data_IF_661471559424
#
_entry.id   IF_661471559424
#
_cell.length_a   1.000
_cell.length_b   1.000
_cell.length_c   1.000
_cell.angle_alpha   90.00
_cell.angle_beta   90.00
_cell.angle_gamma   90.00
#
_symmetry.space_group_name_H-M   'P 1'
#
loop_
_entity.id
_entity.type
_entity.pdbx_description
1 polymer ?
#
# COMPACT_ATOMS: atom_id res chain seq x y z
N UNK A 1 4.38 11.65 -4.61
CA UNK A 1 2.78 11.72 -4.55
C UNK A 1 2.31 10.17 -5.04
N UNK A 2 1.47 9.78 -4.98
CA UNK A 2 0.81 8.77 -6.00
C UNK A 2 -0.21 9.05 -6.62
N UNK A 3 -0.80 8.38 -7.40
CA UNK A 3 -2.36 8.74 -8.39
C UNK A 3 -3.26 7.61 -7.96
N UNK A 4 -4.20 7.93 -8.29
CA UNK A 4 -5.47 6.64 -8.44
C UNK A 4 -4.99 6.19 -9.45
N UNK A 5 -4.54 6.67 -10.45
CA UNK A 5 -4.06 5.79 -11.66
C UNK A 5 -2.58 4.65 -11.72
N UNK A 6 -1.67 5.25 -10.73
CA UNK A 6 -0.75 4.47 -10.35
C UNK A 6 -0.96 3.38 -9.77
N UNK A 7 -2.36 3.67 -8.55
CA UNK A 7 -2.15 2.64 -7.82
C UNK A 7 -3.45 1.33 -8.54
N UNK A 8 -4.39 2.12 -9.50
CA UNK A 8 -5.08 0.95 -10.55
C UNK A 8 -3.93 0.19 -11.28
N UNK A 9 -2.72 1.09 -11.63
CA UNK A 9 -1.76 0.01 -12.74
C UNK A 9 -2.42 -0.90 -14.23
N UNK A 10 -3.03 0.07 -14.74
CA UNK A 10 -4.07 -0.28 -16.01
C UNK A 10 -5.41 -1.24 -15.91
N UNK A 11 -4.68 -1.92 -14.44
CA UNK A 11 -5.96 -3.12 -14.17
C UNK A 11 -7.43 -2.26 -13.88
N UNK A 12 -7.60 -1.58 -13.65
CA UNK A 12 -9.20 -1.30 -13.73
C UNK A 12 -9.88 -1.06 -15.16
N UNK A 13 -9.08 -0.84 -16.17
CA UNK A 13 -9.57 -1.02 -17.66
C UNK A 13 -9.86 -2.63 -18.04
N UNK A 14 -8.64 -3.19 -17.61
CA UNK A 14 -8.39 -4.61 -18.10
C UNK A 14 -9.34 -5.32 -17.24
N UNK A 15 -9.90 -5.39 -15.95
CA UNK A 15 -10.73 -6.15 -15.40
C UNK A 15 -11.91 -5.47 -14.84
N UNK A 16 -13.05 -4.35 -15.91
CA UNK A 16 -13.66 -3.89 -14.80
C UNK A 16 -14.70 -3.92 -14.21
N UNK A 17 -15.22 -5.97 -14.62
CA UNK A 17 -16.42 -6.43 -14.19
C UNK A 17 -16.11 -6.78 -12.78
N UNK A 18 -14.50 -6.77 -12.11
CA UNK A 18 -14.28 -7.17 -11.09
C UNK A 18 -14.46 -6.31 -10.01
N UNK A 19 -14.27 -4.47 -10.81
CA UNK A 19 -14.21 -3.24 -9.99
C UNK A 19 -15.55 -3.00 -9.65
N UNK A 20 -15.88 -3.16 -8.29
CA UNK A 20 -16.91 -2.38 -7.80
C UNK A 20 -17.01 -1.27 -7.76
N UNK A 21 -17.88 -0.05 -7.77
CA UNK A 21 -17.79 1.33 -7.18
C UNK A 21 -17.30 1.31 -5.43
N UNK A 22 -17.64 0.31 -4.48
CA UNK A 22 -17.13 0.40 -3.24
C UNK A 22 -15.52 -0.01 -3.42
N UNK A 23 -15.31 -0.85 -4.09
CA UNK A 23 -13.75 -0.90 -3.96
C UNK A 23 -13.16 0.24 -4.60
N UNK A 24 -13.56 1.40 -5.41
CA UNK A 24 -13.07 2.25 -6.54
C UNK A 24 -13.21 3.26 -5.45
N UNK A 25 -14.25 3.28 -4.15
CA UNK A 25 -14.45 4.41 -3.26
C UNK A 25 -13.31 4.16 -1.91
N UNK A 26 -12.93 2.82 -1.73
CA UNK A 26 -12.08 2.33 -1.16
C UNK A 26 -10.42 2.59 -1.72
N UNK A 27 -10.04 2.43 -2.99
CA UNK A 27 -8.96 2.77 -3.38
C UNK A 27 -8.95 4.28 -3.44
N UNK A 28 -9.80 5.15 -3.85
CA UNK A 28 -9.65 6.45 -3.01
C UNK A 28 -8.64 6.89 -2.43
N UNK A 29 -9.92 6.68 -1.69
CA UNK A 29 -9.31 6.65 0.46
C UNK A 29 -8.49 6.29 0.69
N UNK A 30 -7.59 5.10 -0.18
CA UNK A 30 -6.55 4.80 0.34
C UNK A 30 -5.33 5.46 -0.61
N UNK A 31 -5.81 5.79 -1.40
CA UNK A 31 -4.49 7.08 -2.07
C UNK A 31 -4.52 7.66 -1.27
N UNK A 32 -5.42 8.52 -1.05
CA UNK A 32 -5.35 9.88 -0.79
C UNK A 32 -4.71 9.76 0.70
N UNK A 33 -4.59 8.93 1.86
CA UNK A 33 -4.53 8.60 3.30
C UNK A 33 -3.14 8.29 3.29
N UNK A 34 -2.33 7.74 1.74
CA UNK A 34 -1.16 6.85 1.29
C UNK A 34 -0.36 8.56 1.11
N UNK A 35 -0.89 9.39 0.57
CA UNK A 35 -0.08 10.27 0.06
C UNK A 35 -0.27 11.59 1.22
N UNK A 36 -0.99 11.26 1.97
CA UNK A 36 -0.73 12.00 3.62
C UNK A 36 0.19 11.69 4.33
N UNK A 37 0.23 10.58 4.56
CA UNK A 37 1.81 9.48 5.08
C UNK A 37 2.97 9.88 4.18
N UNK A 38 2.70 9.87 3.21
CA UNK A 38 4.02 10.02 2.01
C UNK A 38 4.45 11.48 2.27
N UNK A 39 3.41 12.68 2.56
CA UNK A 39 3.54 14.03 2.66
C UNK A 39 4.60 14.36 4.25
N UNK A 40 4.60 13.52 5.35
CA UNK A 40 4.90 13.46 6.34
C UNK A 40 6.43 12.93 5.68
N UNK A 41 6.14 11.66 5.57
CA UNK A 41 7.38 11.06 5.29
C UNK A 41 8.91 12.05 4.77
N UNK A 42 8.12 12.46 3.19
CA UNK A 42 8.89 13.63 2.57
C UNK A 42 9.82 14.96 3.62
N UNK A 43 8.71 15.05 4.87
CA UNK A 43 8.98 16.15 5.03
C UNK A 43 10.03 16.03 6.65
N UNK A 44 10.29 14.55 6.99
CA UNK A 44 11.22 13.78 7.36
C UNK A 44 12.71 13.47 6.76
N UNK A 45 12.25 13.78 5.32
CA UNK A 45 13.64 13.45 4.31
C UNK A 45 13.44 12.21 3.61
N UNK A 46 12.53 11.18 4.05
CA UNK A 46 12.12 10.50 3.29
C UNK A 46 11.61 10.13 1.67
N UNK A 47 12.14 10.02 1.10
CA UNK A 47 11.55 10.23 -0.09
C UNK A 47 11.29 9.22 -1.07
N UNK A 48 9.89 8.63 -1.40
CA UNK A 48 10.15 7.49 -2.19
C UNK A 48 10.49 7.64 -3.52
N UNK A 49 10.57 6.24 -3.82
CA UNK A 49 11.67 5.93 -5.22
C UNK A 49 10.49 5.68 -6.17
N UNK A 50 10.94 5.71 -7.57
CA UNK A 50 10.01 5.49 -8.48
C UNK A 50 10.43 3.86 -8.54
N UNK A 51 9.70 3.02 -8.60
CA UNK A 51 9.55 1.66 -9.27
C UNK A 51 10.19 1.48 -10.89
N UNK A 52 11.17 0.60 -11.31
CA UNK A 52 11.29 0.84 -12.45
C UNK A 52 10.55 0.20 -13.57
N UNK A 53 9.30 -0.69 -13.25
CA UNK A 53 8.52 -1.97 -13.62
C UNK A 53 7.58 -0.73 -13.75
N UNK A 54 6.57 -0.01 -12.55
CA UNK A 54 5.50 0.64 -12.86
C UNK A 54 5.54 1.93 -13.22
N UNK A 55 6.66 2.73 -13.05
CA UNK A 55 6.92 3.96 -13.53
C UNK A 55 6.66 4.77 -11.91
N UNK A 56 5.74 4.48 -11.10
CA UNK A 56 5.61 5.06 -9.86
C UNK A 56 6.14 4.84 -8.18
N UNK A 57 5.95 5.52 -7.09
CA UNK A 57 6.47 4.91 -5.87
C UNK A 57 5.17 3.39 -5.92
N UNK A 58 4.27 3.23 -6.73
CA UNK A 58 3.65 2.31 -6.14
C UNK A 58 4.14 0.63 -7.07
N UNK A 59 4.27 -0.36 -5.72
CA UNK A 59 4.60 -1.59 -6.22
C UNK A 59 3.91 -2.69 -6.39
N UNK A 60 2.51 -2.53 -5.98
CA UNK A 60 1.52 -2.94 -6.45
C UNK A 60 -0.22 -2.31 -5.36
N UNK A 61 -1.06 -2.06 -6.11
CA UNK A 61 -2.46 -1.38 -5.79
C UNK A 61 -3.15 -2.59 -5.75
N UNK A 62 -4.42 -2.12 -6.30
CA UNK A 62 -5.41 -3.51 -6.55
C UNK A 62 -5.68 -4.39 -7.23
N UNK A 63 -5.71 -5.29 -6.73
CA UNK A 63 -5.78 -6.97 -7.21
C UNK A 63 -6.88 -7.78 -7.53
N UNK A 64 -7.47 -7.26 -8.86
CA UNK A 64 -8.36 -8.16 -8.92
C UNK A 64 -8.36 -9.43 -9.23
N UNK A 65 -9.30 -10.57 -8.56
CA UNK A 65 -8.85 -12.07 -8.14
C UNK A 65 -8.32 -12.78 -8.76
N UNK A 66 -8.32 -12.64 -10.02
CA UNK A 66 -7.36 -13.34 -11.39
C UNK A 66 -6.02 -13.15 -11.05
N UNK A 67 -5.89 -11.90 -11.03
CA UNK A 67 -4.43 -11.28 -10.51
C UNK A 67 -4.04 -11.71 -8.81
N UNK A 68 -4.76 -11.39 -7.93
CA UNK A 68 -4.28 -12.09 -6.80
C UNK A 68 -4.15 -13.14 -6.35
N UNK A 69 -5.19 -14.36 -7.19
CA UNK A 69 -4.46 -15.62 -7.57
C UNK A 69 -2.93 -16.21 -8.21
N UNK A 70 -3.09 -15.33 -8.86
CA UNK A 70 -1.65 -15.22 -9.91
C UNK A 70 -0.58 -14.79 -8.79
N UNK A 71 -0.51 -14.41 -7.99
CA UNK A 71 0.06 -13.61 -7.16
C UNK A 71 0.93 -14.71 -5.88
N UNK A 72 2.28 -15.31 -6.22
CA UNK A 72 2.59 -16.00 -5.39
C UNK A 72 2.75 -15.09 -3.55
N UNK A 73 2.22 -16.16 -3.06
CA UNK A 73 2.43 -15.75 -1.41
C UNK A 73 0.94 -15.03 -0.98
N UNK A 74 0.10 -14.50 -1.88
CA UNK A 74 -1.11 -13.36 -1.78
C UNK A 74 -2.39 -13.92 -0.64
N UNK A 75 -2.41 -13.94 0.15
CA UNK A 75 -3.16 -14.31 1.00
C UNK A 75 -4.92 -14.17 0.51
N UNK A 76 -5.84 -15.71 0.33
CA UNK A 76 -7.08 -15.78 -0.22
C UNK A 76 -8.15 -14.42 -0.07
N UNK A 77 -7.73 -13.80 1.41
CA UNK A 77 -8.87 -12.31 1.55
C UNK A 77 -8.15 -11.23 1.40
N UNK A 78 -6.86 -11.31 0.47
CA UNK A 78 -5.78 -9.93 0.81
C UNK A 78 -6.88 -8.48 0.51
N UNK A 79 -6.35 -7.83 1.04
CA UNK A 79 -6.73 -6.45 1.28
C UNK A 79 -6.38 -5.37 -0.07
N UNK A 80 -5.08 -6.04 -1.06
CA UNK A 80 -5.36 -5.84 -2.58
C UNK A 80 -7.22 -6.09 -3.18
N UNK A 81 -7.61 -6.87 -2.66
CA UNK A 81 -8.41 -6.75 -3.18
C UNK A 81 -9.91 -5.94 -3.22
N UNK A 82 -9.86 -5.91 -2.06
CA UNK A 82 -10.95 -4.89 -1.69
C UNK A 82 -10.56 -3.26 -1.99
N UNK A 83 -9.35 -2.80 -2.24
CA UNK A 83 -9.25 -1.48 -2.26
C UNK A 83 -8.48 -0.93 -0.90
N UNK A 84 -8.30 -1.53 0.12
CA UNK A 84 -7.93 -1.23 0.84
C UNK A 84 -6.10 -1.65 1.48
N UNK A 85 -5.46 -2.25 0.18
CA UNK A 85 -4.24 -2.03 0.84
C UNK A 85 -3.23 -1.56 -0.49
N UNK A 86 -1.60 -1.15 0.01
CA UNK A 86 -0.79 -0.84 -1.35
C UNK A 86 0.48 -1.53 -0.66
N UNK A 87 1.16 -1.68 -2.11
CA UNK A 87 2.54 -1.93 -1.49
C UNK A 87 3.59 -1.22 -2.36
N UNK A 88 4.32 -0.23 -1.54
CA UNK A 88 4.72 0.83 -1.89
C UNK A 88 6.39 0.54 -2.19
N UNK A 89 7.24 0.84 -3.43
CA UNK A 89 8.26 -0.05 -3.80
C UNK A 89 9.06 0.94 -2.74
N UNK A 90 10.33 -0.01 -2.51
CA UNK A 90 11.23 0.42 -0.97
C UNK A 90 12.08 -0.74 -0.93
N UNK A 91 12.78 -0.91 -2.19
CA UNK A 91 13.88 -1.57 -2.42
C UNK A 91 14.86 -1.31 -1.52
N UNK A 92 15.67 -0.82 -0.95
CA UNK A 92 16.29 -0.16 0.15
C UNK A 92 16.01 -0.10 1.61
N UNK A 93 14.78 -0.22 1.67
CA UNK A 93 13.84 -0.11 3.45
C UNK A 93 13.86 0.98 3.66
N UNK A 94 13.95 1.99 3.03
CA UNK A 94 13.97 3.42 4.24
C UNK A 94 12.69 3.73 4.30
N UNK A 95 11.78 3.36 3.57
CA UNK A 95 10.31 3.64 3.43
C UNK A 95 9.98 3.15 4.97
N UNK A 96 10.48 1.84 5.36
CA UNK A 96 10.29 0.68 6.40
C UNK A 96 11.06 0.98 7.38
N UNK A 97 12.34 1.26 7.52
CA UNK A 97 12.83 2.08 8.34
C UNK A 97 12.30 2.87 9.19
N UNK A 98 12.56 4.06 8.45
CA UNK A 98 11.47 5.44 9.46
C UNK A 98 10.19 5.15 9.46
N UNK A 99 9.01 4.03 9.25
CA UNK A 99 7.79 3.94 9.36
C UNK A 99 7.88 2.97 10.63
N UNK A 100 9.24 2.51 10.97
CA UNK A 100 9.52 1.86 12.19
C UNK A 100 9.54 2.93 13.48
N UNK A 101 10.08 4.48 13.15
CA UNK A 101 10.98 5.10 13.76
C UNK A 101 9.36 5.54 14.89
N UNK A 102 9.72 6.26 15.68
CA UNK A 102 8.32 6.88 16.62
C UNK A 102 7.86 8.21 15.72
N UNK A 103 8.49 8.76 14.85
CA UNK A 103 7.74 9.71 13.12
C UNK A 103 6.93 8.74 12.46
N UNK A 104 7.55 7.73 12.12
CA UNK A 104 6.43 6.94 11.07
C UNK A 104 5.30 6.53 11.37
N UNK A 105 5.50 5.75 12.88
CA UNK A 105 4.78 5.34 14.17
C UNK A 105 3.59 6.45 14.50
N UNK A 106 3.79 7.50 14.44
CA UNK A 106 3.22 8.47 14.67
C UNK A 106 2.12 8.78 13.41
N UNK A 107 2.85 9.07 12.20
CA UNK A 107 2.45 9.54 11.19
C UNK A 107 1.31 8.35 10.74
N UNK A 108 1.37 6.74 10.78
CA UNK A 108 1.09 6.20 10.67
C UNK A 108 -0.20 5.87 11.55
N UNK A 109 0.00 6.51 12.30
CA UNK A 109 -2.04 6.53 13.37
C UNK A 109 -1.97 7.68 13.28
N UNK A 110 -1.97 8.88 12.71
CA UNK A 110 -2.66 10.05 12.60
C UNK A 110 -3.47 9.97 11.23
N UNK A 111 -3.20 8.92 10.14
CA UNK A 111 -3.81 8.89 9.17
C UNK A 111 -4.48 7.88 8.87
N UNK A 112 -4.99 7.06 9.86
CA UNK A 112 -5.04 5.94 10.19
C UNK A 112 -4.54 4.23 9.55
N UNK A 113 -3.61 4.58 9.50
CA UNK A 113 -2.79 3.43 8.78
C UNK A 113 -2.35 2.26 9.16
N UNK A 114 -2.24 0.53 8.80
CA UNK A 114 -1.45 0.20 9.20
C UNK A 114 -0.55 -0.67 8.29
N UNK A 115 1.17 -1.24 8.68
CA UNK A 115 1.85 -1.77 8.31
C UNK A 115 2.47 -3.44 8.21
N UNK A 116 2.71 -4.27 7.66
CA UNK A 116 3.48 -5.00 7.52
C UNK A 116 4.54 -5.09 8.31
N UNK A 117 5.22 -5.97 8.92
CA UNK A 117 6.13 -6.02 9.31
C UNK A 117 7.68 -6.25 8.31
N UNK A 118 8.76 -5.30 8.06
CA UNK A 118 9.46 -5.17 6.77
C UNK A 118 10.23 -6.50 6.89
N UNK A 119 10.30 -7.39 7.62
CA UNK A 119 11.32 -8.97 7.16
C UNK A 119 10.40 -9.63 6.45
N UNK A 120 8.91 -9.49 6.15
CA UNK A 120 7.97 -9.73 5.72
C UNK A 120 7.35 -9.33 3.76
N UNK A 121 8.03 -8.00 4.20
CA UNK A 121 7.98 -7.43 2.78
C UNK A 121 9.16 -6.97 2.26
N UNK A 122 10.50 -7.77 1.81
CA UNK A 122 11.18 -7.16 1.59
C UNK A 122 11.46 -6.83 0.17
N UNK A 123 11.70 -5.25 0.25
CA UNK A 123 11.71 -4.62 -0.90
C UNK A 123 10.52 -4.11 -1.35
N UNK A 124 9.81 -3.34 -0.25
CA UNK A 124 8.77 -3.17 -0.55
C UNK A 124 7.69 -2.41 0.95
N UNK A 125 7.06 -1.25 1.32
CA UNK A 125 6.16 -1.51 2.36
C UNK A 125 4.73 -1.48 2.15
N UNK A 126 4.33 -2.44 2.72
CA UNK A 126 3.15 -2.63 2.54
C UNK A 126 2.68 -2.30 2.91
N UNK A 127 1.03 -1.18 3.43
CA UNK A 127 0.09 -0.22 3.84
C UNK A 127 -1.07 -0.54 3.62
N UNK A 128 -2.34 -0.88 4.63
CA UNK A 128 -3.81 -0.69 4.83
C UNK A 128 -4.50 0.34 5.75
N UNK A 129 -5.78 0.16 5.16
CA UNK A 129 -6.60 1.57 6.07
C UNK A 129 -7.55 0.81 6.92
N UNK A 130 -7.62 -0.74 6.75
CA UNK A 130 -7.86 -1.09 8.29
C UNK A 130 -6.91 -2.12 8.68
N UNK A 131 -7.51 -2.30 10.10
CA UNK A 131 -6.94 -3.10 11.22
C UNK A 131 -6.07 -4.51 11.14
N UNK A 132 -5.31 -5.00 10.54
CA UNK A 132 -5.28 -6.72 11.00
C UNK A 132 -6.15 -7.32 12.31
N UNK A 133 -6.25 -8.57 12.42
CA UNK A 133 -7.18 -8.97 13.60
C UNK A 133 -6.53 -8.84 14.65
N UNK A 134 -5.13 -8.85 14.69
CA UNK A 134 -4.21 -8.32 16.44
C UNK A 134 -5.16 -7.12 16.59
N UNK A 135 -4.93 -6.30 15.58
CA UNK A 135 -4.77 -4.85 15.91
C UNK A 135 -3.65 -3.83 15.80
N UNK A 136 -2.92 -4.39 16.11
CA UNK A 136 -1.13 -3.72 16.18
C UNK A 136 -1.45 -3.09 14.75
N UNK A 137 -0.41 -2.31 15.33
CA UNK A 137 -0.16 -1.29 13.86
C UNK A 137 0.87 -1.66 12.57
N UNK A 138 1.80 -2.57 13.18
CA UNK A 138 2.70 -3.20 12.79
C UNK A 138 2.26 -5.32 12.91
N UNK A 139 2.35 -5.95 12.12
CA UNK A 139 1.52 -6.92 11.78
C UNK A 139 2.41 -7.84 11.40
N UNK A 140 2.26 -9.10 11.12
CA UNK A 140 3.22 -10.09 10.02
C UNK A 140 1.67 -10.65 9.72
N UNK A 141 1.68 -11.33 8.32
CA UNK A 141 0.79 -11.03 7.19
C UNK A 141 0.04 -12.76 7.64
#
# INVERSE_FOLDING_TARGET
MITVNDYFMGRREQHPLALTPDIERRAERTVSVVNALLAKAMADGIHPVRNPNTGSAVSSGWRPPAINAATSGAAVNSRHMTGEAVDLYDPDGDIDDWLLSPNGQAALASVGLWMEHPSATKGWAHLQTVPPRSRNRVFYP
#
